data_IF_424345668996
#
_entry.id   IF_424345668996
#
_cell.length_a   1.000
_cell.length_b   1.000
_cell.length_c   1.000
_cell.angle_alpha   90.00
_cell.angle_beta   90.00
_cell.angle_gamma   90.00
#
_symmetry.space_group_name_H-M   'P 1'
#
loop_
_entity.id
_entity.type
_entity.pdbx_description
1 polymer ?
#
# COMPACT_ATOMS: atom_id res chain seq x y z
N UNK A 1 28.99 -48.82 -24.63
CA UNK A 1 30.10 -48.04 -25.97
C UNK A 1 29.36 -46.87 -25.86
N UNK A 2 30.12 -45.50 -25.80
CA UNK A 2 31.29 -45.29 -25.19
C UNK A 2 30.87 -43.90 -25.00
N UNK A 3 31.11 -42.86 -23.27
CA UNK A 3 32.26 -43.68 -22.64
C UNK A 3 33.37 -42.59 -23.27
N UNK A 4 33.40 -41.44 -22.89
CA UNK A 4 34.86 -40.66 -22.91
C UNK A 4 34.95 -39.63 -21.74
N UNK A 5 35.11 -40.28 -20.50
CA UNK A 5 35.98 -39.10 -19.80
C UNK A 5 37.27 -38.78 -20.25
N UNK A 6 37.15 -37.18 -19.81
CA UNK A 6 38.81 -37.07 -19.65
C UNK A 6 38.92 -35.96 -18.68
N UNK A 7 40.23 -35.58 -18.11
CA UNK A 7 40.14 -34.57 -16.86
C UNK A 7 41.52 -34.07 -17.78
N UNK A 8 41.68 -32.43 -17.02
CA UNK A 8 43.14 -31.91 -16.38
C UNK A 8 43.11 -30.43 -15.96
N UNK A 9 43.38 -30.16 -15.00
CA UNK A 9 43.38 -28.81 -14.12
C UNK A 9 44.04 -27.68 -14.65
N UNK A 10 43.46 -27.08 -14.23
CA UNK A 10 44.12 -25.50 -14.03
C UNK A 10 45.26 -24.75 -14.77
N UNK A 11 44.49 -23.43 -14.98
CA UNK A 11 45.82 -22.39 -14.45
C UNK A 11 44.93 -21.01 -14.65
N UNK A 12 45.50 -20.57 -13.47
CA UNK A 12 44.96 -19.37 -12.67
C UNK A 12 45.69 -17.81 -13.42
N UNK A 13 44.69 -17.07 -13.88
CA UNK A 13 45.35 -15.50 -13.91
C UNK A 13 44.35 -14.85 -13.23
N UNK A 14 44.15 -14.04 -11.85
CA UNK A 14 43.51 -13.07 -11.43
C UNK A 14 43.42 -11.81 -12.43
N UNK A 15 42.03 -11.12 -12.24
CA UNK A 15 41.55 -9.94 -12.61
C UNK A 15 40.63 -9.62 -11.42
N UNK A 16 40.98 -8.56 -11.04
CA UNK A 16 40.55 -7.82 -9.87
C UNK A 16 38.77 -7.02 -10.37
N UNK A 17 37.87 -7.05 -10.11
CA UNK A 17 36.94 -5.62 -9.55
C UNK A 17 36.11 -6.23 -9.32
N UNK A 18 34.76 -5.26 -7.93
CA UNK A 18 33.61 -4.76 -7.87
C UNK A 18 32.74 -5.65 -7.37
N UNK A 19 32.14 -5.22 -5.89
CA UNK A 19 31.14 -5.13 -5.90
C UNK A 19 30.60 -6.92 -5.17
N UNK A 20 30.42 -6.71 -3.62
CA UNK A 20 29.93 -8.17 -3.30
C UNK A 20 30.14 -8.35 -1.59
N UNK A 21 29.95 -7.08 -0.97
CA UNK A 21 29.93 -7.48 0.49
C UNK A 21 29.29 -8.45 1.05
N UNK A 22 29.70 -9.76 1.31
CA UNK A 22 28.64 -10.62 2.14
C UNK A 22 29.25 -10.48 3.36
N UNK A 23 28.73 -10.10 4.48
CA UNK A 23 28.82 -10.34 6.11
C UNK A 23 29.31 -11.70 6.40
N UNK A 24 30.42 -12.05 6.35
CA UNK A 24 30.83 -13.07 6.77
C UNK A 24 31.11 -12.70 8.27
N UNK A 25 30.28 -12.74 9.32
CA UNK A 25 30.29 -13.00 10.72
C UNK A 25 31.31 -13.60 11.10
N UNK A 26 32.49 -13.22 11.70
CA UNK A 26 33.23 -14.01 12.04
C UNK A 26 33.33 -14.32 13.62
N UNK A 27 33.40 -15.55 14.15
CA UNK A 27 32.98 -16.06 15.53
C UNK A 27 34.41 -16.34 16.10
N UNK A 28 35.26 -15.35 15.76
CA UNK A 28 37.18 -15.81 16.34
C UNK A 28 36.46 -14.04 17.25
N UNK A 29 37.12 -14.12 18.53
CA UNK A 29 36.95 -13.75 19.73
C UNK A 29 38.09 -12.27 19.39
N UNK A 30 37.40 -10.72 19.31
CA UNK A 30 38.12 -9.92 19.11
C UNK A 30 39.48 -9.20 19.68
N UNK A 31 40.52 -9.31 19.01
CA UNK A 31 41.59 -9.08 19.62
C UNK A 31 41.54 -7.89 19.87
N UNK A 32 41.78 -7.14 21.31
CA UNK A 32 41.41 -5.98 21.66
C UNK A 32 42.96 -4.65 21.04
N UNK A 33 42.59 -3.96 20.64
CA UNK A 33 42.76 -3.15 20.21
C UNK A 33 43.70 -2.02 21.24
N UNK A 34 44.49 -1.89 21.08
CA UNK A 34 45.73 -0.95 21.89
C UNK A 34 44.90 0.69 21.61
N UNK A 35 44.24 0.92 21.97
CA UNK A 35 43.89 2.24 22.03
C UNK A 35 45.21 3.45 22.61
N UNK A 36 45.43 4.44 21.70
CA UNK A 36 46.04 4.99 21.85
C UNK A 36 46.03 6.12 22.86
N UNK A 37 47.23 6.54 23.48
CA UNK A 37 47.39 7.60 24.58
C UNK A 37 46.62 8.59 24.25
N UNK A 38 46.31 9.36 23.17
CA UNK A 38 45.98 10.19 22.54
C UNK A 38 44.66 10.10 22.10
N UNK A 39 43.98 9.23 21.98
CA UNK A 39 42.11 8.56 21.65
C UNK A 39 41.96 8.29 23.29
N UNK A 40 42.31 8.26 24.68
CA UNK A 40 42.42 8.07 25.91
C UNK A 40 42.00 9.12 26.35
N UNK A 41 42.82 10.02 26.58
CA UNK A 41 42.96 11.62 26.57
C UNK A 41 41.78 12.36 26.11
N UNK A 42 41.53 11.54 24.51
CA UNK A 42 40.41 12.67 24.04
C UNK A 42 38.87 11.94 24.51
N UNK A 43 38.59 11.20 24.92
CA UNK A 43 37.09 10.40 25.90
C UNK A 43 37.42 10.49 27.10
N UNK A 44 38.60 11.09 27.76
CA UNK A 44 38.01 11.60 29.01
C UNK A 44 37.74 13.14 29.18
N UNK A 45 38.57 14.12 28.02
CA UNK A 45 37.86 15.34 27.74
C UNK A 45 35.97 15.06 27.43
N UNK A 46 35.84 13.60 27.11
CA UNK A 46 34.67 14.31 26.79
C UNK A 46 34.17 13.65 27.41
N UNK A 47 33.94 12.87 29.05
CA UNK A 47 33.74 12.57 29.78
C UNK A 47 33.38 13.64 30.64
N UNK A 48 34.45 14.64 30.55
CA UNK A 48 34.38 16.36 31.98
C UNK A 48 33.89 16.61 31.23
N UNK A 49 32.72 17.02 29.81
CA UNK A 49 32.44 17.47 29.04
C UNK A 49 31.09 17.36 29.36
N UNK A 50 30.40 16.12 30.17
CA UNK A 50 28.57 15.80 29.90
C UNK A 50 27.91 15.33 31.80
N UNK A 51 29.20 15.67 32.34
CA UNK A 51 29.30 15.62 34.15
C UNK A 51 28.85 16.82 34.82
N UNK A 52 28.69 18.26 34.50
CA UNK A 52 28.74 19.56 34.90
C UNK A 52 26.54 19.63 34.94
N UNK A 53 26.12 19.15 36.11
CA UNK A 53 24.75 19.45 35.85
C UNK A 53 23.88 19.42 37.12
N UNK A 54 23.79 20.18 38.15
CA UNK A 54 23.68 19.94 39.67
C UNK A 54 23.27 18.81 40.36
N UNK A 55 23.04 19.04 41.70
CA UNK A 55 23.59 20.75 42.61
C UNK A 55 23.02 20.28 43.72
N UNK A 56 23.24 21.79 44.52
CA UNK A 56 22.99 21.97 45.99
C UNK A 56 22.31 20.76 47.08
N UNK A 57 22.62 20.83 48.84
CA UNK A 57 23.04 21.96 49.52
C UNK A 57 23.29 20.97 50.52
N UNK A 58 24.28 21.47 51.59
CA UNK A 58 24.51 22.92 52.42
C UNK A 58 25.26 22.42 53.55
N UNK A 59 25.76 23.58 54.03
CA UNK A 59 26.41 23.98 55.74
C UNK A 59 28.04 22.94 55.82
N UNK A 60 28.99 23.67 56.23
CA UNK A 60 29.54 24.85 57.07
C UNK A 60 30.71 25.82 57.32
N UNK A 61 30.78 26.33 57.64
CA UNK A 61 31.62 27.32 58.48
C UNK A 61 33.39 27.60 58.32
N UNK A 62 34.28 28.54 57.72
CA UNK A 62 35.72 28.50 58.00
C UNK A 62 36.75 27.48 58.27
N UNK A 63 38.04 28.42 58.08
CA UNK A 63 38.20 29.61 57.56
C UNK A 63 39.97 29.22 57.21
N UNK A 64 40.42 30.20 55.68
CA UNK A 64 41.83 30.47 56.13
C UNK A 64 42.96 29.73 55.71
N UNK A 65 43.97 30.04 55.79
CA UNK A 65 45.73 30.15 55.27
C UNK A 65 46.34 29.35 54.78
N UNK A 66 46.58 29.18 53.69
CA UNK A 66 47.68 29.46 52.88
C UNK A 66 48.77 28.21 52.68
N UNK A 67 49.59 28.40 51.98
CA UNK A 67 50.99 27.23 51.66
C UNK A 67 50.79 25.85 51.25
N UNK A 68 52.29 25.76 50.62
CA UNK A 68 52.56 24.03 49.51
C UNK A 68 53.82 23.45 50.81
N UNK A 69 54.28 22.05 50.34
CA UNK A 69 53.44 21.32 49.38
C UNK A 69 53.97 19.64 49.96
N UNK A 70 53.40 18.52 49.21
CA UNK A 70 53.80 17.20 48.96
C UNK A 70 53.38 16.57 50.26
N UNK A 71 53.41 15.41 49.66
CA UNK A 71 53.36 13.82 50.18
C UNK A 71 52.80 12.69 49.55
N UNK A 72 52.78 11.87 48.99
CA UNK A 72 52.81 10.26 48.24
C UNK A 72 51.02 10.19 48.18
N UNK A 73 50.60 9.74 47.20
CA UNK A 73 49.80 8.62 47.07
C UNK A 73 49.03 7.55 47.76
N UNK A 74 47.62 7.75 47.78
CA UNK A 74 46.76 6.76 46.60
C UNK A 74 47.02 5.35 47.32
N UNK A 75 45.96 4.95 47.96
CA UNK A 75 44.47 4.53 47.82
C UNK A 75 43.48 4.31 47.66
N UNK A 76 42.38 4.97 46.89
CA UNK A 76 40.98 4.49 47.69
C UNK A 76 40.41 3.10 46.45
N UNK A 77 39.38 2.07 47.05
CA UNK A 77 38.53 1.47 46.59
C UNK A 77 37.36 2.09 46.15
N UNK A 78 37.28 2.05 44.63
CA UNK A 78 36.06 1.86 44.26
C UNK A 78 35.25 0.97 43.01
N UNK A 79 33.98 0.87 43.36
CA UNK A 79 33.22 -0.76 43.13
C UNK A 79 32.81 -1.02 41.95
N UNK A 80 33.98 -1.16 40.31
CA UNK A 80 33.14 -1.90 39.22
C UNK A 80 32.64 -2.66 39.36
N UNK A 81 31.13 -2.70 39.83
CA UNK A 81 30.20 -3.42 38.90
C UNK A 81 30.43 -4.49 37.45
N UNK A 82 30.21 -5.54 37.51
CA UNK A 82 30.24 -5.63 36.24
C UNK A 82 29.32 -6.23 35.43
N UNK A 83 29.50 -5.54 34.62
CA UNK A 83 27.86 -5.36 33.64
C UNK A 83 27.40 -6.90 33.58
N UNK A 84 26.79 -7.17 33.62
CA UNK A 84 26.15 -8.74 34.10
C UNK A 84 25.22 -9.10 32.30
N UNK A 85 27.14 -10.02 32.02
CA UNK A 85 27.24 -10.85 31.00
C UNK A 85 26.60 -12.08 31.38
N UNK A 86 24.99 -12.31 30.70
CA UNK A 86 24.37 -13.22 31.04
C UNK A 86 25.50 -14.48 30.61
N UNK A 87 25.66 -15.32 31.44
CA UNK A 87 25.86 -16.72 31.30
C UNK A 87 25.23 -17.46 30.34
N UNK A 88 25.54 -17.57 28.90
CA UNK A 88 25.01 -18.46 27.87
C UNK A 88 24.42 -19.95 28.61
N UNK A 89 25.35 -20.48 29.55
CA UNK A 89 25.30 -21.78 30.15
C UNK A 89 24.16 -22.03 30.59
N UNK A 90 24.20 -20.95 31.76
CA UNK A 90 22.84 -20.71 32.67
C UNK A 90 21.72 -19.98 31.29
N UNK A 91 21.78 -19.75 30.34
CA UNK A 91 20.12 -19.25 29.85
C UNK A 91 19.36 -20.28 29.41
N UNK A 92 19.51 -21.35 29.52
CA UNK A 92 18.97 -22.92 29.49
C UNK A 92 17.73 -23.34 30.46
N UNK A 93 18.18 -23.35 31.74
CA UNK A 93 17.52 -23.48 32.54
C UNK A 93 16.13 -22.40 32.89
N UNK A 94 16.80 -20.82 32.75
CA UNK A 94 15.80 -19.51 33.48
C UNK A 94 14.98 -19.70 32.03
N UNK A 95 14.72 -20.34 30.77
CA UNK A 95 13.69 -20.67 29.90
C UNK A 95 13.28 -22.04 29.37
N UNK A 96 12.56 -22.83 29.44
CA UNK A 96 12.14 -24.24 28.71
C UNK A 96 12.41 -23.96 26.87
N UNK A 97 13.53 -23.76 26.50
CA UNK A 97 13.73 -23.58 25.39
C UNK A 97 12.99 -23.83 24.11
N UNK A 98 12.71 -25.08 24.48
CA UNK A 98 12.05 -26.15 23.30
C UNK A 98 10.48 -25.87 23.56
N UNK A 99 9.91 -24.90 24.31
CA UNK A 99 8.88 -24.26 24.41
C UNK A 99 8.48 -23.25 23.04
N UNK A 100 10.05 -22.08 23.30
CA UNK A 100 9.87 -20.87 22.97
C UNK A 100 10.55 -20.87 21.34
N UNK A 101 11.43 -22.09 20.99
CA UNK A 101 12.36 -22.42 19.86
C UNK A 101 11.49 -23.28 18.98
N UNK A 102 10.76 -22.61 17.99
CA UNK A 102 9.71 -24.11 16.75
C UNK A 102 11.00 -25.08 16.25
N UNK A 103 11.26 -26.14 16.58
CA UNK A 103 11.90 -27.25 16.05
C UNK A 103 11.01 -28.63 15.71
N UNK A 104 11.70 -28.78 14.43
CA UNK A 104 11.38 -29.91 13.67
C UNK A 104 9.64 -29.51 13.00
N UNK A 105 9.91 -28.73 12.27
CA UNK A 105 8.75 -28.19 11.79
C UNK A 105 8.04 -28.93 10.47
N UNK A 106 6.96 -29.57 10.66
CA UNK A 106 6.65 -31.09 9.92
C UNK A 106 6.03 -30.00 7.86
N UNK A 107 5.74 -28.77 8.30
CA UNK A 107 5.01 -27.49 7.50
C UNK A 107 6.12 -27.98 5.80
N UNK A 108 4.89 -28.40 5.00
CA UNK A 108 5.60 -28.36 3.54
C UNK A 108 5.44 -27.22 2.54
N UNK A 109 6.11 -27.13 1.48
CA UNK A 109 5.91 -26.60 0.47
C UNK A 109 3.55 -25.58 0.36
N UNK A 110 3.70 -27.00 0.12
CA UNK A 110 2.24 -26.89 -0.45
C UNK A 110 1.35 -26.35 0.97
N UNK A 111 1.85 -26.11 1.99
CA UNK A 111 0.93 -25.49 3.12
C UNK A 111 1.19 -23.85 2.99
N UNK A 112 2.59 -23.47 2.93
CA UNK A 112 2.91 -22.15 2.84
C UNK A 112 2.60 -21.69 1.59
N UNK A 113 1.90 -22.44 0.14
CA UNK A 113 1.14 -22.24 -0.89
C UNK A 113 0.08 -22.10 -0.86
N UNK A 114 -0.27 -22.47 0.27
CA UNK A 114 -2.06 -21.52 0.64
C UNK A 114 -2.14 -19.97 0.90
N UNK A 115 -1.03 -20.01 1.56
CA UNK A 115 -0.75 -18.44 1.99
C UNK A 115 -0.42 -17.23 0.72
N UNK A 116 -0.07 -17.75 -0.55
CA UNK A 116 0.38 -17.51 -1.22
C UNK A 116 0.10 -17.59 -2.84
N UNK A 117 -1.02 -16.36 -3.21
CA UNK A 117 -1.06 -16.53 -4.52
C UNK A 117 -1.06 -15.37 -5.75
N UNK A 118 0.36 -15.52 -6.50
CA UNK A 118 0.25 -14.77 -7.58
C UNK A 118 -0.61 -15.37 -9.11
N UNK A 119 -1.09 -14.37 -10.00
CA UNK A 119 -1.49 -15.36 -10.86
C UNK A 119 -0.46 -14.59 -12.55
N UNK A 120 0.72 -15.34 -12.61
CA UNK A 120 1.21 -14.46 -13.71
C UNK A 120 0.37 -14.34 -15.33
N UNK A 121 -0.64 -14.85 -15.62
CA UNK A 121 -1.45 -14.79 -16.53
C UNK A 121 -2.04 -13.53 -16.39
N UNK A 122 -2.52 -13.11 -15.35
CA UNK A 122 -3.53 -12.10 -14.73
C UNK A 122 -2.79 -10.75 -15.18
N UNK A 123 -1.08 -11.15 -14.41
CA UNK A 123 -0.19 -10.14 -14.23
C UNK A 123 0.38 -9.31 -15.72
N UNK A 124 0.56 -10.37 -16.76
CA UNK A 124 0.49 -10.22 -18.02
C UNK A 124 -0.80 -9.42 -19.26
N UNK A 125 -1.86 -9.64 -18.43
CA UNK A 125 -2.69 -9.02 -19.20
C UNK A 125 -3.21 -7.35 -18.99
N UNK A 126 -2.28 -7.13 -17.98
CA UNK A 126 -2.47 -5.77 -17.33
C UNK A 126 -2.02 -5.05 -18.23
N UNK A 127 -2.91 -4.12 -18.99
CA UNK A 127 -3.05 -2.90 -20.06
C UNK A 127 -1.99 -1.88 -18.89
N UNK A 128 -1.66 -1.07 -19.87
CA UNK A 128 -1.29 0.33 -19.66
C UNK A 128 -2.34 1.62 -19.99
N UNK A 129 -2.72 2.48 -19.27
CA UNK A 129 -3.88 3.37 -19.91
C UNK A 129 -3.37 4.55 -20.25
N UNK A 130 -4.38 4.61 -21.33
CA UNK A 130 -4.60 6.69 -21.74
C UNK A 130 -4.67 7.36 -20.73
N UNK A 131 -4.67 8.67 -21.03
CA UNK A 131 -5.26 9.64 -20.02
C UNK A 131 -6.85 9.69 -19.72
N UNK A 132 -6.50 9.38 -17.83
CA UNK A 132 -7.78 9.41 -17.45
C UNK A 132 -8.73 7.92 -17.44
N UNK A 133 -7.95 6.74 -19.06
CA UNK A 133 -8.67 5.98 -18.96
C UNK A 133 -8.76 4.64 -17.93
N UNK A 134 -8.36 4.82 -16.72
CA UNK A 134 -7.71 3.57 -15.97
C UNK A 134 -9.03 2.43 -16.01
N UNK A 135 -10.82 3.11 -15.90
CA UNK A 135 -11.61 1.83 -16.00
C UNK A 135 -12.31 1.12 -16.65
N UNK A 136 -11.45 1.98 -18.15
CA UNK A 136 -11.57 1.01 -19.52
C UNK A 136 -10.24 -0.07 -19.38
N UNK A 137 -9.40 0.75 -19.30
CA UNK A 137 -8.06 -0.11 -19.21
C UNK A 137 -7.94 -1.56 -18.08
N UNK A 138 -8.40 -1.06 -16.94
CA UNK A 138 -8.86 -2.55 -16.06
C UNK A 138 -9.81 -3.79 -16.52
N UNK A 139 -10.98 -2.83 -17.28
CA UNK A 139 -11.67 -3.69 -17.85
C UNK A 139 -11.06 -4.78 -19.18
N UNK A 140 -10.35 -4.02 -19.88
CA UNK A 140 -9.71 -4.58 -20.82
C UNK A 140 -8.73 -5.60 -20.43
N UNK A 141 -7.90 -5.21 -19.26
CA UNK A 141 -7.26 -6.28 -18.39
C UNK A 141 -7.93 -7.30 -18.31
N UNK A 142 -8.95 -7.37 -17.13
CA UNK A 142 -9.38 -8.61 -17.00
C UNK A 142 -10.44 -9.60 -17.70
N UNK A 143 -10.88 -9.00 -18.94
CA UNK A 143 -11.53 -9.64 -20.31
C UNK A 143 -10.41 -10.20 -20.96
N UNK A 144 -9.12 -10.00 -20.88
CA UNK A 144 -7.98 -10.42 -21.61
C UNK A 144 -7.59 -11.43 -20.51
N UNK A 145 -7.83 -11.53 -19.20
CA UNK A 145 -7.24 -12.51 -18.30
C UNK A 145 -8.67 -14.00 -19.03
N UNK A 146 -9.75 -13.40 -19.15
CA UNK A 146 -10.78 -14.56 -19.00
C UNK A 146 -11.01 -15.16 -20.37
N UNK A 147 -10.64 -14.59 -21.18
CA UNK A 147 -10.96 -15.07 -22.57
C UNK A 147 -10.08 -14.98 -23.45
N UNK A 148 -8.55 -14.24 -23.15
CA UNK A 148 -7.56 -14.70 -24.49
C UNK A 148 -6.71 -15.57 -23.99
N UNK A 149 -6.00 -16.02 -25.08
CA UNK A 149 -4.67 -16.89 -25.14
C UNK A 149 -3.53 -16.48 -23.80
N UNK A 150 -3.63 -15.47 -23.60
CA UNK A 150 -2.01 -14.78 -22.54
C UNK A 150 -2.40 -15.07 -20.98
N UNK A 151 -4.52 -15.47 -20.78
CA UNK A 151 -5.13 -15.34 -19.57
C UNK A 151 -5.58 -16.96 -20.07
N UNK A 152 -7.02 -17.32 -19.44
CA UNK A 152 -7.16 -18.67 -19.02
C UNK A 152 -8.25 -19.14 -20.29
N UNK A 153 -8.13 -18.05 -21.62
CA UNK A 153 -9.35 -18.78 -22.62
C UNK A 153 -8.76 -19.06 -23.74
N UNK A 154 -9.46 -18.53 -24.99
CA UNK A 154 -8.55 -19.50 -26.20
C UNK A 154 -8.78 -17.91 -27.38
N UNK A 155 -9.10 -16.89 -27.00
CA UNK A 155 -9.10 -15.91 -28.17
C UNK A 155 -7.81 -15.26 -28.63
N UNK A 156 -8.26 -14.55 -29.42
CA UNK A 156 -6.67 -13.39 -29.71
C UNK A 156 -6.96 -12.75 -28.47
N UNK A 157 -5.63 -11.62 -27.84
CA UNK A 157 -5.90 -10.80 -27.13
C UNK A 157 -6.18 -9.62 -27.60
N UNK A 158 -7.63 -9.08 -26.79
CA UNK A 158 -8.04 -7.77 -27.51
C UNK A 158 -7.52 -6.41 -27.28
N UNK A 159 -6.98 -5.33 -28.20
CA UNK A 159 -6.68 -4.11 -27.86
C UNK A 159 -7.09 -2.96 -26.58
N UNK A 160 -6.82 -2.46 -26.11
CA UNK A 160 -7.76 -0.78 -25.67
C UNK A 160 -8.52 -0.41 -26.71
N UNK A 161 -7.49 -0.33 -27.99
CA UNK A 161 -8.04 0.34 -29.29
C UNK A 161 -9.32 -0.36 -29.52
N UNK A 162 -9.03 -1.83 -29.99
CA UNK A 162 -10.25 -2.60 -30.34
C UNK A 162 -11.32 -2.29 -29.64
N UNK A 163 -10.71 -2.47 -28.11
CA UNK A 163 -12.27 -2.69 -26.83
C UNK A 163 -12.57 -1.36 -27.22
N UNK A 164 -12.17 0.18 -27.02
CA UNK A 164 -12.71 1.20 -27.01
C UNK A 164 -14.05 1.03 -28.54
N UNK A 165 -13.15 1.19 -29.57
CA UNK A 165 -14.11 1.01 -31.00
C UNK A 165 -15.34 0.01 -30.86
N UNK A 166 -15.54 -0.81 -30.21
CA UNK A 166 -16.13 -2.22 -29.52
C UNK A 166 -17.36 -1.18 -28.91
N UNK A 167 -16.63 -0.21 -27.96
CA UNK A 167 -17.46 0.35 -27.46
C UNK A 167 -18.21 1.72 -27.53
N UNK A 168 -18.10 2.05 -29.19
CA UNK A 168 -18.04 3.24 -29.34
C UNK A 168 -17.65 4.38 -29.56
N UNK A 169 -16.15 4.30 -29.06
CA UNK A 169 -15.25 5.34 -28.88
C UNK A 169 -13.95 5.29 -29.93
N UNK A 170 -13.72 6.12 -30.67
CA UNK A 170 -13.20 6.73 -31.67
C UNK A 170 -11.57 7.49 -31.77
N UNK A 171 -10.43 6.49 -31.81
CA UNK A 171 -9.41 7.65 -32.42
C UNK A 171 -9.29 9.29 -32.55
N UNK A 172 -8.92 10.23 -32.18
CA UNK A 172 -7.46 10.52 -31.42
C UNK A 172 -8.01 9.61 -29.81
N UNK A 173 -7.59 8.55 -29.73
CA UNK A 173 -7.90 7.70 -27.76
C UNK A 173 -7.28 8.58 -26.90
N UNK A 174 -6.31 9.10 -27.06
CA UNK A 174 -5.93 10.01 -25.71
C UNK A 174 -6.67 11.59 -25.14
N UNK A 175 -7.17 11.61 -26.47
CA UNK A 175 -8.33 12.35 -26.44
C UNK A 175 -9.23 12.82 -25.98
N UNK A 176 -9.79 11.50 -25.50
CA UNK A 176 -11.16 11.48 -24.64
C UNK A 176 -11.47 11.83 -23.54
N UNK A 177 -12.43 12.17 -23.72
CA UNK A 177 -13.04 12.94 -22.15
C UNK A 177 -13.43 11.70 -21.30
N UNK A 178 -13.02 11.18 -20.60
CA UNK A 178 -13.97 10.15 -19.56
C UNK A 178 -14.02 11.09 -18.36
N UNK A 179 -15.78 11.09 -18.48
CA UNK A 179 -16.28 12.02 -17.47
C UNK A 179 -16.92 11.17 -16.63
N UNK A 180 -18.10 11.46 -15.95
CA UNK A 180 -18.79 10.86 -15.21
C UNK A 180 -19.71 9.19 -15.90
N UNK A 181 -19.89 9.58 -16.67
CA UNK A 181 -20.25 8.52 -17.62
C UNK A 181 -19.60 7.07 -17.64
N UNK A 182 -17.70 6.67 -17.00
CA UNK A 182 -17.24 6.09 -16.35
C UNK A 182 -17.64 4.96 -15.09
N UNK A 183 -18.95 5.21 -14.63
CA UNK A 183 -19.54 4.72 -13.45
C UNK A 183 -19.51 3.04 -13.76
N UNK A 184 -19.13 2.72 -12.61
CA UNK A 184 -19.05 1.36 -11.96
C UNK A 184 -20.02 0.19 -13.18
N UNK A 185 -21.58 0.55 -12.59
CA UNK A 185 -22.37 0.45 -13.66
C UNK A 185 -22.31 0.51 -15.68
N UNK A 186 -21.44 1.18 -15.42
CA UNK A 186 -21.17 1.35 -17.16
C UNK A 186 -19.89 0.56 -17.20
N UNK A 187 -19.12 -0.06 -16.44
CA UNK A 187 -18.13 -1.06 -16.47
C UNK A 187 -18.25 -2.20 -16.79
N UNK A 188 -19.72 -2.72 -15.62
CA UNK A 188 -20.85 -4.05 -16.22
C UNK A 188 -21.13 -4.44 -17.01
N UNK A 189 -21.72 -2.98 -17.79
CA UNK A 189 -22.45 -3.08 -19.18
C UNK A 189 -21.08 -3.26 -20.17
N UNK A 190 -20.39 -2.52 -20.00
CA UNK A 190 -18.88 -2.57 -20.89
C UNK A 190 -18.77 -4.20 -21.25
N UNK A 191 -18.13 -4.50 -20.22
CA UNK A 191 -18.51 -6.12 -20.09
C UNK A 191 -19.12 -7.10 -20.84
N UNK A 192 -20.33 -6.83 -20.65
CA UNK A 192 -21.36 -7.56 -21.48
C UNK A 192 -21.82 -7.22 -23.00
N UNK A 193 -21.13 -5.34 -23.08
CA UNK A 193 -21.06 -5.38 -24.74
C UNK A 193 -19.62 -5.96 -25.37
N UNK A 194 -18.65 -6.27 -24.59
CA UNK A 194 -17.31 -7.09 -24.90
C UNK A 194 -17.93 -8.26 -25.35
N UNK A 195 -18.39 -9.35 -23.85
CA UNK A 195 -19.09 -10.56 -24.45
C UNK A 195 -19.66 -10.56 -25.42
N UNK A 196 -20.88 -9.76 -25.93
CA UNK A 196 -21.91 -10.25 -26.42
C UNK A 196 -21.26 -9.52 -28.07
N UNK A 197 -20.25 -8.87 -28.08
CA UNK A 197 -19.43 -8.86 -29.84
C UNK A 197 -18.55 -9.86 -29.98
N UNK A 198 -18.10 -10.81 -28.78
CA UNK A 198 -17.14 -11.90 -29.34
C UNK A 198 -17.83 -12.81 -29.07
N UNK A 199 -18.95 -12.87 -28.95
CA UNK A 199 -19.65 -14.56 -28.76
C UNK A 199 -19.37 -15.43 -27.49
N UNK A 200 -19.13 -15.03 -26.46
CA UNK A 200 -19.09 -15.34 -24.96
C UNK A 200 -20.00 -15.21 -24.29
N UNK A 201 -20.07 -16.15 -23.30
CA UNK A 201 -21.29 -15.55 -21.71
C UNK A 201 -19.95 -15.31 -20.78
N UNK A 202 -20.67 -14.82 -20.50
CA UNK A 202 -19.92 -13.87 -18.50
C UNK A 202 -20.92 -13.19 -17.73
N UNK A 203 -20.80 -12.84 -15.99
CA UNK A 203 -21.56 -12.57 -15.05
C UNK A 203 -20.59 -11.59 -14.79
N UNK A 204 -21.24 -10.32 -14.27
CA UNK A 204 -20.41 -9.35 -13.49
C UNK A 204 -20.96 -8.73 -12.38
N UNK A 205 -20.41 -8.66 -11.23
CA UNK A 205 -20.86 -7.78 -10.37
C UNK A 205 -20.13 -7.32 -9.03
N UNK A 206 -20.80 -6.45 -7.77
CA UNK A 206 -20.38 -6.19 -7.00
C UNK A 206 -19.45 -7.59 -6.06
N UNK A 207 -18.57 -7.50 -5.57
CA UNK A 207 -18.51 -8.42 -4.77
C UNK A 207 -18.29 -7.88 -3.14
N UNK A 208 -18.18 -6.79 -3.14
CA UNK A 208 -17.94 -5.63 -1.97
C UNK A 208 -18.05 -4.36 -2.69
N UNK A 209 -19.32 -3.81 -2.26
CA UNK A 209 -19.38 -2.05 -1.76
C UNK A 209 -20.49 -1.89 -0.33
N UNK A 210 -19.91 -1.09 -0.36
CA UNK A 210 -20.32 -0.85 1.64
C UNK A 210 -21.66 0.41 1.14
N UNK A 211 -21.45 1.15 0.69
CA UNK A 211 -22.51 2.16 0.17
C UNK A 211 -23.11 2.71 -1.38
N UNK A 212 -23.91 3.40 -1.30
CA UNK A 212 -24.61 3.68 -2.65
C UNK A 212 -25.04 2.62 -3.21
N UNK A 213 -25.63 2.80 -4.81
CA UNK A 213 -25.96 2.24 -5.83
C UNK A 213 -25.22 0.15 -5.95
N UNK A 214 -25.65 -0.64 -5.71
CA UNK A 214 -25.22 -1.79 -5.79
C UNK A 214 -24.75 -2.22 -4.52
N UNK A 215 -24.76 -1.29 -3.43
CA UNK A 215 -24.34 -2.27 -1.93
C UNK A 215 -24.76 -3.26 -2.02
N UNK A 216 -24.15 -4.03 -1.18
CA UNK A 216 -23.65 -5.52 -0.77
C UNK A 216 -24.21 -5.52 1.31
N UNK A 217 -25.15 -5.37 1.23
CA UNK A 217 -25.49 -5.68 2.90
C UNK A 217 -25.27 -6.93 3.71
N UNK A 218 -24.99 -6.40 4.74
CA UNK A 218 -24.91 -7.41 6.24
C UNK A 218 -22.95 -7.99 5.50
N UNK A 219 -22.66 -7.61 4.55
CA UNK A 219 -21.14 -8.60 4.30
C UNK A 219 -19.68 -7.47 5.28
N UNK A 220 -19.20 -8.67 5.75
CA UNK A 220 -18.53 -7.84 6.89
C UNK A 220 -16.64 -7.47 6.14
N UNK A 221 -16.05 -6.68 6.58
CA UNK A 221 -14.33 -6.51 5.88
C UNK A 221 -13.68 -8.11 5.66
N UNK A 222 -14.01 -8.96 6.60
CA UNK A 222 -13.72 -10.13 6.81
C UNK A 222 -13.97 -11.17 5.82
N UNK A 223 -15.20 -11.32 5.69
CA UNK A 223 -16.31 -12.20 4.66
C UNK A 223 -15.92 -11.95 3.33
N UNK A 224 -15.77 -10.53 3.27
CA UNK A 224 -15.43 -9.89 2.09
C UNK A 224 -13.59 -10.35 1.60
N UNK A 225 -13.48 -10.26 2.36
CA UNK A 225 -11.43 -10.93 2.57
C UNK A 225 -11.51 -12.27 1.70
N UNK A 226 -12.32 -13.31 2.42
CA UNK A 226 -12.44 -14.27 2.55
C UNK A 226 -12.96 -14.98 0.63
N UNK A 227 -13.82 -14.23 0.48
CA UNK A 227 -14.29 -13.89 -0.79
C UNK A 227 -13.63 -13.70 -1.95
N UNK A 228 -12.86 -12.14 -1.66
CA UNK A 228 -11.89 -11.81 -2.87
C UNK A 228 -10.26 -12.77 -2.38
N UNK A 229 -10.19 -13.36 -1.29
CA UNK A 229 -8.80 -15.01 -1.77
C UNK A 229 -9.34 -15.68 -2.63
N UNK A 230 -10.49 -16.15 -2.36
CA UNK A 230 -11.01 -17.22 -3.34
C UNK A 230 -11.36 -17.12 -4.79
N UNK A 231 -11.92 -15.51 -5.04
CA UNK A 231 -12.36 -15.19 -6.35
C UNK A 231 -10.60 -14.56 -7.03
N UNK A 232 -9.73 -14.37 -6.12
CA UNK A 232 -8.18 -14.59 -6.82
C UNK A 232 -7.89 -15.95 -7.04
N UNK A 233 -8.38 -16.88 -6.61
CA UNK A 233 -7.53 -18.15 -6.57
C UNK A 233 -8.56 -19.01 -7.82
N UNK A 234 -9.97 -18.64 -8.21
CA UNK A 234 -10.56 -19.02 -9.28
C UNK A 234 -9.66 -18.49 -10.66
N UNK A 235 -9.32 -18.91 -11.52
CA UNK A 235 -9.05 -19.18 -12.97
C UNK A 235 -10.27 -18.39 -13.86
N UNK A 236 -11.25 -18.67 -13.23
CA UNK A 236 -12.54 -18.12 -14.09
C UNK A 236 -13.36 -16.96 -13.54
N UNK A 237 -12.69 -16.38 -12.51
CA UNK A 237 -13.04 -14.72 -12.01
C UNK A 237 -11.61 -14.40 -11.95
N UNK A 238 -12.16 -12.56 -12.06
CA UNK A 238 -11.41 -12.32 -12.21
C UNK A 238 -11.49 -10.42 -11.58
N UNK A 239 -10.91 -9.82 -10.83
CA UNK A 239 -11.77 -8.59 -10.17
C UNK A 239 -11.15 -7.31 -10.65
N UNK A 240 -11.57 -6.22 -10.69
CA UNK A 240 -11.42 -4.95 -10.86
C UNK A 240 -11.52 -4.17 -9.49
N UNK A 241 -10.70 -3.49 -8.92
CA UNK A 241 -10.79 -2.60 -7.56
C UNK A 241 -10.62 -0.91 -8.47
N UNK A 242 -11.93 -0.23 -7.85
CA UNK A 242 -12.57 0.58 -7.91
C UNK A 242 -12.14 1.79 -6.28
N UNK A 243 -11.09 2.71 -6.91
CA UNK A 243 -10.73 3.15 -5.02
C UNK A 243 -10.33 4.59 -5.57
N UNK A 244 -10.29 5.26 -4.66
CA UNK A 244 -9.77 6.84 -5.19
C UNK A 244 -9.58 7.54 -6.34
N UNK A 245 -10.65 8.14 -7.22
CA UNK A 245 -9.87 8.71 -8.21
C UNK A 245 -9.48 7.33 -9.47
N UNK A 246 -9.21 6.52 -9.16
CA UNK A 246 -8.76 5.26 -9.47
C UNK A 246 -9.45 3.71 -10.07
N UNK A 247 -8.80 2.99 -11.16
CA UNK A 247 -9.36 1.53 -11.07
C UNK A 247 -8.46 0.82 -11.00
N UNK A 248 -7.86 -0.14 -10.67
CA UNK A 248 -6.65 -0.76 -10.49
C UNK A 248 -6.89 -2.67 -10.83
N UNK A 249 -6.35 -3.45 -10.94
CA UNK A 249 -6.21 -4.99 -11.09
C UNK A 249 -5.47 -5.35 -9.94
N UNK A 250 -6.20 -6.51 -8.91
CA UNK A 250 -5.55 -7.36 -8.21
C UNK A 250 -5.17 -8.18 -9.07
N UNK A 251 -3.59 -8.29 -8.27
CA UNK A 251 -3.12 -10.21 -9.21
C UNK A 251 -3.15 -11.47 -8.62
N UNK A 252 -3.18 -11.06 -7.02
CA UNK A 252 -2.46 -11.87 -6.27
C UNK A 252 -2.97 -11.47 -4.66
N UNK A 253 -2.26 -12.04 -3.86
CA UNK A 253 -2.31 -11.86 -2.44
C UNK A 253 -1.01 -12.86 -1.54
N UNK A 254 -0.79 -12.61 -0.43
CA UNK A 254 0.05 -13.19 0.22
C UNK A 254 -0.53 -12.94 1.79
N UNK A 255 -0.91 -14.02 2.75
CA UNK A 255 -1.01 -13.98 4.19
C UNK A 255 0.16 -13.60 4.90
N UNK A 256 -0.10 -12.72 6.07
CA UNK A 256 1.63 -12.56 6.53
C UNK A 256 1.44 -13.03 7.91
N UNK A 257 2.24 -13.61 8.62
CA UNK A 257 1.77 -14.16 10.24
C UNK A 257 1.82 -13.32 10.82
N UNK A 258 1.29 -13.01 12.23
CA UNK A 258 1.61 -12.08 13.07
C UNK A 258 2.86 -12.20 13.88
N UNK A 259 3.52 -13.06 14.31
CA UNK A 259 4.12 -13.70 14.74
C UNK A 259 5.18 -14.27 14.03
N UNK A 260 6.66 -14.40 14.60
CA UNK A 260 7.96 -14.63 13.44
C UNK A 260 7.82 -16.52 13.46
N UNK A 261 7.33 -16.61 14.77
CA UNK A 261 7.05 -17.84 15.30
C UNK A 261 6.06 -18.95 14.20
N UNK A 262 5.48 -18.10 13.41
CA UNK A 262 4.13 -18.50 12.92
C UNK A 262 4.79 -18.69 11.40
N UNK A 263 5.87 -18.28 10.90
CA UNK A 263 6.28 -18.08 9.65
C UNK A 263 6.62 -19.35 8.48
N UNK A 264 6.76 -20.47 9.53
CA UNK A 264 7.23 -21.62 8.72
C UNK A 264 6.09 -22.75 9.71
N UNK A 265 5.01 -22.05 10.68
CA UNK A 265 3.81 -23.30 10.92
C UNK A 265 3.26 -23.58 9.85
N UNK A 266 2.69 -24.74 9.52
CA UNK A 266 1.64 -25.35 8.34
C UNK A 266 0.33 -24.41 8.21
N UNK A 267 -0.25 -24.35 9.49
CA UNK A 267 -1.65 -23.70 10.03
C UNK A 267 -1.25 -22.27 10.62
N UNK A 268 -2.35 -21.22 10.73
CA UNK A 268 -2.27 -20.01 11.30
C UNK A 268 -3.35 -20.14 12.25
N UNK A 269 -3.33 -19.57 13.45
CA UNK A 269 -4.29 -19.96 14.55
C UNK A 269 -5.05 -18.20 14.42
N UNK A 270 -4.34 -17.24 14.34
CA UNK A 270 -5.20 -15.78 13.73
C UNK A 270 -5.20 -15.74 12.15
N UNK A 271 -5.84 -15.46 11.54
CA UNK A 271 -5.67 -14.96 10.21
C UNK A 271 -5.02 -13.98 10.20
N UNK A 272 -3.71 -13.41 9.51
CA UNK A 272 -2.53 -13.06 8.90
C UNK A 272 -2.71 -11.90 8.87
N UNK A 273 -2.01 -10.90 8.41
CA UNK A 273 -2.26 -9.93 8.14
C UNK A 273 -2.18 -9.97 6.12
N UNK A 274 -3.28 -9.69 5.57
CA UNK A 274 -3.45 -10.02 3.95
C UNK A 274 -2.39 -8.54 3.47
N UNK A 275 -1.88 -9.13 2.43
CA UNK A 275 -1.17 -7.90 1.26
C UNK A 275 -1.94 -8.27 0.05
N UNK A 276 -2.50 -7.50 -0.45
CA UNK A 276 -2.62 -7.55 -2.07
C UNK A 276 -1.86 -7.10 -2.77
N UNK A 277 -1.54 -8.18 -4.17
CA UNK A 277 -0.55 -7.59 -5.10
C UNK A 277 -1.74 -7.04 -6.62
N UNK A 278 -1.11 -5.68 -6.74
CA UNK A 278 -1.99 -4.97 -7.51
C UNK A 278 -0.99 -4.92 -8.60
N UNK A 279 -1.44 -5.07 -9.72
CA UNK A 279 -1.55 -4.64 -11.14
C UNK A 279 -1.71 -3.51 -11.11
N UNK A 280 -0.71 -2.48 -11.49
CA UNK A 280 -1.21 -0.79 -11.78
C UNK A 280 -1.24 -1.10 -13.34
N UNK A 281 -2.42 -0.02 -13.71
CA UNK A 281 -2.98 0.46 -15.30
C UNK A 281 -2.26 1.70 -15.50
N UNK A 282 -1.24 2.64 -14.94
CA UNK A 282 -1.13 3.87 -14.47
C UNK A 282 0.37 3.94 -15.49
N UNK A 283 0.62 4.55 -16.08
CA UNK A 283 1.75 4.72 -16.78
C UNK A 283 2.74 5.99 -16.21
N UNK A 284 4.04 5.97 -16.23
CA UNK A 284 4.71 6.80 -15.57
C UNK A 284 4.65 6.63 -13.62
N UNK A 285 3.70 7.47 -13.37
CA UNK A 285 3.67 7.92 -11.85
C UNK A 285 3.73 6.76 -10.57
N UNK A 286 3.57 5.56 -10.93
CA UNK A 286 3.50 4.15 -10.20
C UNK A 286 4.27 3.01 -10.54
N UNK A 287 5.04 1.65 -9.72
CA UNK A 287 5.36 1.11 -10.54
C UNK A 287 4.19 -0.17 -10.88
N UNK A 288 4.95 -0.75 -12.16
CA UNK A 288 4.45 -1.85 -12.74
C UNK A 288 3.28 -2.84 -12.26
N UNK A 289 3.73 -3.19 -10.81
CA UNK A 289 3.37 -3.73 -9.92
C UNK A 289 3.47 -3.44 -8.44
N UNK A 290 2.48 -3.09 -7.63
CA UNK A 290 2.63 -2.79 -6.20
C UNK A 290 1.77 -3.36 -4.99
N UNK A 291 1.89 -3.31 -3.66
CA UNK A 291 0.80 -3.67 -2.66
C UNK A 291 0.65 -3.05 -1.81
N UNK A 292 -0.69 -3.28 -1.34
CA UNK A 292 -1.67 -2.74 -0.14
C UNK A 292 -1.76 -3.51 0.50
N UNK A 293 -2.18 -3.13 1.88
CA UNK A 293 -2.88 -3.67 2.93
C UNK A 293 -4.35 -3.99 2.73
N UNK A 294 -5.04 -5.08 2.75
CA UNK A 294 -6.84 -5.42 2.88
C UNK A 294 -6.59 -4.15 3.80
N UNK A 295 -6.34 -4.20 4.89
CA UNK A 295 -7.07 -3.33 5.91
C UNK A 295 -6.88 -1.39 5.14
N UNK A 296 -6.35 -1.50 4.18
CA UNK A 296 -6.14 0.02 3.59
C UNK A 296 -7.48 -0.24 2.63
N UNK A 297 -7.76 -1.05 1.63
CA UNK A 297 -8.71 -1.47 1.01
C UNK A 297 -10.69 -1.66 1.98
N UNK A 298 -10.26 -2.15 3.16
CA UNK A 298 -10.89 -2.01 3.68
C UNK A 298 -11.50 -0.78 4.42
N UNK A 299 -10.23 0.70 5.14
CA UNK A 299 -10.72 1.88 5.07
C UNK A 299 -11.21 2.67 4.08
N UNK A 300 -10.01 2.19 2.51
CA UNK A 300 -10.65 2.58 1.69
C UNK A 300 -12.42 2.78 1.22
N UNK A 301 -12.81 1.71 1.17
CA UNK A 301 -14.19 1.39 0.81
C UNK A 301 -15.23 1.86 2.02
N UNK A 302 -14.90 1.75 3.06
CA UNK A 302 -15.32 2.25 4.42
C UNK A 302 -16.11 3.63 4.71
N UNK A 303 -14.56 4.44 4.18
CA UNK A 303 -14.48 5.93 4.46
C UNK A 303 -15.49 6.25 3.17
N UNK A 304 -16.10 7.65 3.57
CA UNK A 304 -17.39 8.35 2.80
C UNK A 304 -16.94 10.05 3.21
N UNK A 305 -17.69 10.88 1.81
CA UNK A 305 -17.59 11.63 2.03
C UNK A 305 -18.46 12.52 3.41
N UNK A 306 -17.83 13.43 4.15
CA UNK A 306 -16.71 14.45 3.37
C UNK A 306 -15.16 14.16 4.04
N UNK A 307 -14.84 12.62 4.13
CA UNK A 307 -13.67 11.95 4.43
C UNK A 307 -13.44 11.21 3.05
N UNK A 308 -11.99 11.20 2.99
CA UNK A 308 -11.59 10.44 1.60
C UNK A 308 -10.54 9.83 2.64
N UNK A 309 -9.53 8.57 2.16
CA UNK A 309 -8.92 8.07 2.20
C UNK A 309 -8.14 7.62 0.84
N UNK A 310 -6.46 7.93 0.66
CA UNK A 310 -6.31 7.81 -1.00
C UNK A 310 -4.93 6.09 -1.08
N UNK A 311 -5.70 5.18 -0.85
CA UNK A 311 -5.11 4.16 -0.95
C UNK A 311 -3.72 3.74 -2.19
N UNK A 312 -3.46 5.16 -2.67
CA UNK A 312 -2.49 4.79 -3.56
C UNK A 312 -1.60 5.70 -2.61
N UNK A 313 -1.64 6.52 -1.73
CA UNK A 313 -0.77 7.24 -0.47
C UNK A 313 -1.38 7.34 0.98
N UNK A 314 -1.13 5.87 1.23
CA UNK A 314 -2.00 5.86 2.46
C UNK A 314 -1.18 6.31 4.04
N UNK A 315 -0.30 6.79 3.52
CA UNK A 315 0.89 7.77 4.32
C UNK A 315 0.31 9.05 5.03
N UNK A 316 -0.77 9.51 4.08
CA UNK A 316 -1.67 10.80 4.62
C UNK A 316 -3.18 10.12 5.34
N UNK A 317 -3.23 8.78 5.27
CA UNK A 317 -4.62 8.94 6.33
C UNK A 317 -5.84 8.69 5.61
N UNK A 318 -6.79 8.94 6.44
CA UNK A 318 -8.17 9.61 6.24
C UNK A 318 -8.13 11.18 6.53
N UNK A 319 -7.99 11.70 5.13
CA UNK A 319 -8.28 13.29 4.85
C UNK A 319 -9.94 13.59 5.00
N UNK A 320 -9.66 14.98 4.96
CA UNK A 320 -11.27 15.61 4.78
C UNK A 320 -11.48 17.02 3.75
N UNK A 321 -12.42 16.52 2.67
CA UNK A 321 -12.70 17.44 1.85
C UNK A 321 -12.87 18.44 2.42
N UNK A 322 -12.04 19.67 2.15
CA UNK A 322 -11.94 21.13 2.27
C UNK A 322 -12.90 21.93 1.31
N UNK A 323 -14.64 22.41 1.99
CA UNK A 323 -15.07 23.04 1.27
C UNK A 323 -14.52 24.53 0.50
N UNK A 324 -14.83 24.35 -0.52
CA UNK A 324 -14.36 25.52 -1.46
C UNK A 324 -14.81 27.22 -0.31
N UNK A 325 -15.79 27.05 -0.12
CA UNK A 325 -16.53 27.80 0.84
C UNK A 325 -15.58 28.41 1.90
N UNK A 326 -15.01 27.68 2.70
CA UNK A 326 -14.04 27.70 3.83
C UNK A 326 -12.45 27.75 2.98
N UNK A 327 -12.51 27.32 2.04
CA UNK A 327 -10.84 27.76 1.28
C UNK A 327 -11.13 28.93 0.76
N UNK A 328 -11.95 29.68 0.22
CA UNK A 328 -12.06 31.38 -0.37
C UNK A 328 -12.25 32.49 1.27
N UNK A 329 -13.01 31.80 2.22
CA UNK A 329 -13.08 32.98 3.12
C UNK A 329 -12.30 32.63 4.27
N UNK A 330 -11.01 32.12 3.81
CA UNK A 330 -9.97 31.85 4.59
C UNK A 330 -8.50 32.76 3.94
N UNK A 331 -8.41 32.52 2.49
CA UNK A 331 -7.63 33.69 1.93
C UNK A 331 -8.24 34.57 1.80
N UNK A 332 -9.25 35.38 1.69
CA UNK A 332 -9.85 36.48 1.72
C UNK A 332 -10.25 37.06 3.59
N UNK A 333 -9.68 36.50 4.42
CA UNK A 333 -9.85 37.03 5.69
C UNK A 333 -7.83 37.14 5.88
N UNK A 334 -6.78 35.88 4.95
CA UNK A 334 -5.78 36.47 4.77
C UNK A 334 -5.40 37.93 3.99
N UNK A 335 -5.39 38.09 2.86
CA UNK A 335 -5.19 39.06 1.98
C UNK A 335 -5.89 40.33 3.31
N UNK A 336 -7.00 40.52 3.48
CA UNK A 336 -7.16 41.58 4.97
C UNK A 336 -6.08 42.27 5.88
N UNK A 337 -5.31 41.13 5.83
CA UNK A 337 -4.55 41.43 6.74
C UNK A 337 -3.30 42.20 6.92
N UNK A 338 -2.39 42.43 5.00
CA UNK A 338 -1.91 43.19 4.62
C UNK A 338 -1.69 44.14 3.50
N UNK A 339 -2.79 44.96 4.32
CA UNK A 339 -3.32 45.85 3.03
C UNK A 339 -4.11 46.98 3.83
N UNK A 340 -3.73 48.58 3.46
CA UNK A 340 -4.14 49.69 3.73
C UNK A 340 -5.45 49.79 3.74
N UNK A 341 -5.95 50.50 4.44
CA UNK A 341 -7.46 51.27 4.70
C UNK A 341 -7.93 52.31 3.51
N UNK A 342 -9.16 51.59 3.02
CA UNK A 342 -10.16 52.60 2.17
C UNK A 342 -11.52 52.26 2.43
N UNK A 343 -12.33 53.41 2.08
CA UNK A 343 -13.47 53.21 2.47
C UNK A 343 -14.72 52.44 1.87
N UNK A 344 -15.44 52.43 3.13
CA UNK A 344 -16.43 51.55 2.37
C UNK A 344 -17.58 52.44 1.91
N UNK A 345 -18.24 51.42 0.51
CA UNK A 345 -19.25 51.69 -0.08
C UNK A 345 -20.22 51.05 0.10
N UNK A 346 -21.22 51.63 0.14
CA UNK A 346 -22.33 50.78 0.38
C UNK A 346 -23.54 50.82 -0.76
N UNK A 347 -23.51 49.28 -1.15
CA UNK A 347 -24.37 49.14 -2.54
C UNK A 347 -25.93 48.08 -1.68
N UNK A 348 -26.65 48.78 -2.64
CA UNK A 348 -28.29 48.48 -1.95
C UNK A 348 -28.51 47.17 -1.65
N UNK A 349 -29.38 46.37 -1.26
CA UNK A 349 -30.02 45.44 -0.93
C UNK A 349 -31.22 45.31 -1.96
N UNK A 350 -31.53 44.90 -3.00
CA UNK A 350 -32.45 44.46 -3.31
C UNK A 350 -32.71 43.37 -4.32
N UNK A 351 -32.89 41.66 -4.11
CA UNK A 351 -33.93 40.68 -4.52
C UNK A 351 -34.15 39.86 -3.48
N UNK A 352 -35.25 39.14 -3.85
CA UNK A 352 -36.05 38.07 -3.48
C UNK A 352 -34.80 36.65 -2.81
N UNK A 353 -34.69 36.30 -1.96
CA UNK A 353 -34.32 35.40 -1.27
C UNK A 353 -34.06 33.82 -2.46
N UNK A 354 -33.21 33.37 -2.68
CA UNK A 354 -33.51 32.18 -3.48
C UNK A 354 -33.90 31.01 -2.94
N UNK A 355 -35.06 30.83 -3.66
CA UNK A 355 -35.76 29.39 -3.03
C UNK A 355 -34.23 28.09 -3.36
N UNK A 356 -34.15 27.84 -1.99
CA UNK A 356 -33.08 26.69 -1.63
C UNK A 356 -33.81 25.74 -2.38
N UNK A 357 -32.93 25.23 -3.20
CA UNK A 357 -33.15 23.94 -4.11
C UNK A 357 -32.87 22.79 -3.15
N UNK A 358 -33.44 21.73 -2.59
CA UNK A 358 -33.32 20.53 -1.76
C UNK A 358 -31.58 19.89 -2.06
N UNK A 359 -30.92 20.28 -0.99
CA UNK A 359 -29.69 19.71 -1.16
C UNK A 359 -29.67 18.54 -1.47
N UNK A 360 -28.67 17.94 -2.55
CA UNK A 360 -29.22 16.51 -2.78
C UNK A 360 -28.26 16.10 -1.79
N UNK A 361 -29.10 14.53 -1.68
CA UNK A 361 -28.58 13.35 -0.27
C UNK A 361 -26.62 13.34 -0.64
N UNK A 362 -26.40 13.54 0.31
CA UNK A 362 -24.97 13.47 0.02
C UNK A 362 -23.83 12.05 -0.42
N UNK A 363 -23.37 12.52 -1.58
CA UNK A 363 -23.17 11.51 -2.51
C UNK A 363 -22.40 10.04 -1.73
N UNK A 364 -22.52 9.04 -2.11
CA UNK A 364 -22.05 7.82 -1.87
C UNK A 364 -20.63 7.59 -1.79
N UNK A 365 -20.31 6.65 -1.10
CA UNK A 365 -18.96 6.08 -1.37
C UNK A 365 -18.76 5.32 -3.06
N UNK A 366 -18.20 5.46 -3.70
CA UNK A 366 -18.37 4.96 -5.27
C UNK A 366 -17.62 3.48 -5.52
N UNK A 367 -16.46 3.56 -4.34
CA UNK A 367 -15.20 2.66 -4.47
C UNK A 367 -15.83 1.04 -4.21
N UNK A 368 -15.29 0.42 -4.44
CA UNK A 368 -16.18 -1.24 -4.30
C UNK A 368 -14.65 -2.35 -5.60
N UNK A 369 -15.22 -3.65 -5.02
CA UNK A 369 -14.23 -4.44 -5.65
C UNK A 369 -15.29 -5.45 -6.71
N UNK A 370 -15.40 -5.26 -7.72
CA UNK A 370 -15.91 -5.51 -8.89
C UNK A 370 -15.50 -7.13 -9.40
N UNK A 371 -16.29 -8.04 -9.73
CA UNK A 371 -15.92 -9.05 -10.25
C UNK A 371 -16.43 -9.65 -11.78
N UNK A 372 -15.86 -10.53 -12.33
CA UNK A 372 -15.45 -10.71 -13.69
C UNK A 372 -15.84 -12.02 -13.88
N UNK A 373 -16.82 -12.75 -13.99
CA UNK A 373 -16.59 -14.06 -14.50
C UNK A 373 -16.92 -14.59 -15.56
N UNK A 374 -16.04 -15.90 -16.22
CA UNK A 374 -16.46 -16.26 -17.24
C UNK A 374 -17.17 -17.85 -17.50
N UNK A 375 -17.17 -18.32 -16.01
CA UNK A 375 -17.45 -19.59 -15.62
C UNK A 375 -19.75 -19.80 -15.66
N UNK A 376 -19.82 -18.58 -15.43
CA UNK A 376 -20.98 -18.07 -15.25
C UNK A 376 -21.93 -16.69 -16.01
N UNK A 377 -23.21 -17.53 -17.33
CA UNK A 377 -23.52 -16.48 -17.46
C UNK A 377 -24.53 -15.27 -17.06
N UNK A 378 -25.01 -14.63 -17.38
CA UNK A 378 -25.85 -13.58 -16.76
C UNK A 378 -27.48 -13.46 -17.25
N UNK A 379 -28.14 -14.10 -15.67
CA UNK A 379 -29.59 -14.30 -16.17
C UNK A 379 -30.11 -13.49 -16.44
N UNK A 380 -30.00 -11.97 -16.17
CA UNK A 380 -30.62 -10.78 -16.45
C UNK A 380 -29.75 -9.90 -17.31
N UNK A 381 -29.35 -9.63 -18.64
CA UNK A 381 -28.70 -9.04 -18.96
C UNK A 381 -29.69 -7.83 -19.25
N UNK A 382 -30.89 -7.55 -19.29
CA UNK A 382 -31.90 -6.40 -19.42
C UNK A 382 -31.84 -5.14 -18.30
N UNK A 383 -31.10 -5.67 -17.48
CA UNK A 383 -31.00 -4.76 -16.01
C UNK A 383 -29.84 -3.79 -17.09
N UNK A 384 -28.79 -4.13 -17.26
CA UNK A 384 -27.66 -3.50 -18.41
C UNK A 384 -28.06 -2.72 -19.50
N UNK A 385 -29.00 -3.12 -20.08
CA UNK A 385 -29.48 -2.63 -21.20
C UNK A 385 -30.39 -1.48 -21.12
N UNK A 386 -31.17 -1.47 -20.26
CA UNK A 386 -32.40 -0.48 -20.00
C UNK A 386 -31.36 0.67 -18.78
N UNK A 387 -30.65 0.52 -18.16
CA UNK A 387 -30.01 1.95 -17.13
C UNK A 387 -29.43 2.67 -18.26
N UNK A 388 -29.87 3.77 -17.77
CA UNK A 388 -29.27 5.74 -18.98
C UNK A 388 -28.20 5.50 -18.34
N UNK A 389 -27.29 6.29 -19.03
CA UNK A 389 -25.90 7.38 -18.66
C UNK A 389 -26.60 8.30 -17.87
N UNK A 390 -26.74 7.89 -16.58
CA UNK A 390 -27.11 9.51 -16.09
C UNK A 390 -27.34 8.93 -14.36
N UNK A 391 -28.12 7.43 -14.32
CA UNK A 391 -28.66 7.02 -12.97
C UNK A 391 -27.17 6.49 -11.65
N UNK A 392 -26.05 7.05 -12.48
CA UNK A 392 -25.10 7.41 -11.34
C UNK A 392 -25.02 8.97 -10.95
N UNK A 393 -25.79 9.60 -10.88
CA UNK A 393 -25.88 11.28 -11.04
C UNK A 393 -24.59 12.10 -9.88
N UNK A 394 -23.77 11.43 -9.38
CA UNK A 394 -23.51 11.36 -7.67
C UNK A 394 -21.89 11.72 -7.52
N UNK A 395 -21.50 12.04 -8.78
CA UNK A 395 -20.01 12.54 -9.52
C UNK A 395 -19.96 14.20 -9.04
N UNK A 396 -19.39 14.37 -7.71
CA UNK A 396 -18.83 15.78 -7.51
C UNK A 396 -18.06 16.61 -8.97
N UNK A 397 -18.25 17.30 -9.74
CA UNK A 397 -17.53 18.25 -11.01
C UNK A 397 -16.47 18.79 -10.35
N UNK A 398 -15.55 18.17 -9.56
CA UNK A 398 -14.23 19.12 -9.16
C UNK A 398 -12.98 18.27 -9.62
N UNK A 399 -12.58 17.82 -11.30
CA UNK A 399 -11.14 17.52 -11.68
C UNK A 399 -10.55 18.64 -12.42
N UNK A 400 -10.53 19.44 -12.23
CA UNK A 400 -9.31 20.94 -12.63
C UNK A 400 -8.30 21.12 -11.44
N UNK A 401 -7.12 20.93 -12.25
CA UNK A 401 -5.62 21.58 -11.85
C UNK A 401 -5.27 21.86 -10.36
N UNK A 402 -4.62 20.74 -9.95
CA UNK A 402 -3.35 20.80 -9.20
C UNK A 402 -2.77 19.61 -9.15
N UNK A 403 -2.05 20.08 -10.58
CA UNK A 403 -0.95 18.89 -10.49
C UNK A 403 0.00 19.17 -12.04
N UNK A 404 0.71 20.19 -11.61
CA UNK A 404 2.09 20.78 -12.11
C UNK A 404 3.53 20.27 -11.90
N UNK A 405 3.83 20.23 -13.50
CA UNK A 405 5.18 20.13 -13.63
C UNK A 405 5.91 18.33 -12.68
#
# INVERSE_FOLDING_TARGET
MASIDDTCSTNATANKNGGGESWTISFANPKKRRVSKREQLELEKQQQRLGGGGGDQLSAVTSNDDDEPSGAAVTSNDDDEPSGAIDPDNMAEVLNSDEIVPRNLETTREDLLQRLHIDIPRLLCVAKQYPRSCGVTSLVSVWNFLYSRIGQGTLPPVSQEEAMTILGFYPPFDAIRWGPFTGNTTLLRWFHSLNRHFGVTGKAYYLWKVRGLGRTPGLTSEKAQELFRDTLRNPQCAVVYHCHNHYMVPVGFQMIPRHQTDCYRARLSDEGEMTVYIGEVSRGKHPAMHTVKWKDIDTDLNTASPQFFNIRHPELGVQTRGSKKKAALKAANEEVRDGGVVAATTVLLDSAPPVAKPTTVGGGNLHCLLVFRSDVAEEDLAQFENCKDGDDEDIDELADDVDGD
#
